data_IF_796801439679
#
_entry.id   IF_796801439679
#
_cell.length_a   1.000
_cell.length_b   1.000
_cell.length_c   1.000
_cell.angle_alpha   90.00
_cell.angle_beta   90.00
_cell.angle_gamma   90.00
#
_symmetry.space_group_name_H-M   'P 1'
#
loop_
_entity.id
_entity.type
_entity.pdbx_description
1 polymer ?
#
# COMPACT_ATOMS: atom_id res chain seq x y z
N UNK A 1 15.31 -7.98 -9.09
CA UNK A 1 14.53 -7.01 -9.43
C UNK A 1 14.44 -6.26 -7.94
N UNK A 2 14.60 -5.40 -7.24
CA UNK A 2 14.22 -4.66 -6.46
C UNK A 2 13.05 -3.91 -6.81
N UNK A 3 11.80 -4.31 -6.21
CA UNK A 3 10.79 -3.78 -6.13
C UNK A 3 10.86 -1.85 -5.77
N UNK A 4 10.73 -1.22 -7.25
CA UNK A 4 10.55 -0.33 -6.97
C UNK A 4 9.08 0.22 -5.61
N UNK A 5 9.69 1.66 -4.84
CA UNK A 5 8.58 2.30 -4.37
C UNK A 5 7.21 2.45 -5.19
N UNK A 6 6.95 2.43 -6.17
CA UNK A 6 5.87 2.56 -7.07
C UNK A 6 5.45 1.43 -7.36
N UNK A 7 5.82 0.15 -7.22
CA UNK A 7 5.73 -1.64 -7.38
C UNK A 7 5.02 -1.66 -6.40
N UNK A 8 5.39 -1.01 -5.08
CA UNK A 8 5.10 -1.41 -4.04
C UNK A 8 3.42 -0.20 -3.36
N UNK A 9 3.28 0.29 -3.79
CA UNK A 9 2.36 1.87 -3.76
C UNK A 9 1.23 1.21 -5.18
N UNK A 10 1.57 0.85 -6.32
CA UNK A 10 0.97 0.18 -7.41
C UNK A 10 -0.14 -1.20 -6.72
N UNK A 11 1.05 -2.00 -6.11
CA UNK A 11 0.31 -3.29 -5.56
C UNK A 11 -0.57 -2.88 -3.94
N UNK A 12 -0.15 -2.11 -3.31
CA UNK A 12 -1.45 -2.04 -2.15
C UNK A 12 -2.47 -0.98 -2.60
N UNK A 13 -2.57 -0.15 -3.64
CA UNK A 13 -3.56 0.21 -3.93
C UNK A 13 -4.53 -0.57 -4.57
N UNK A 14 -4.23 -1.54 -5.84
CA UNK A 14 -4.38 -2.99 -5.79
C UNK A 14 -5.46 -3.63 -4.75
N UNK A 15 -5.08 -4.09 -3.50
CA UNK A 15 -4.99 -4.52 -2.77
C UNK A 15 -5.91 -4.30 -1.63
N UNK A 16 -5.92 -2.66 -2.18
CA UNK A 16 -7.17 -2.01 -0.91
C UNK A 16 -7.84 -1.60 -1.51
N UNK A 17 -8.40 -1.63 -2.84
CA UNK A 17 -9.43 -1.36 -3.85
C UNK A 17 -9.43 0.18 -4.10
N UNK A 18 -8.57 1.03 -3.92
CA UNK A 18 -8.57 2.16 -4.16
C UNK A 18 -7.58 2.37 -5.38
N UNK A 19 -7.87 3.48 -6.07
CA UNK A 19 -7.20 4.32 -7.18
C UNK A 19 -5.46 5.04 -6.89
N UNK A 20 -4.83 4.93 -7.57
CA UNK A 20 -3.65 5.47 -7.20
C UNK A 20 -3.54 7.53 -7.49
N UNK A 21 -5.04 7.91 -8.03
CA UNK A 21 -5.20 9.21 -7.92
C UNK A 21 -5.86 9.18 -6.99
N UNK A 22 -6.27 8.32 -6.38
CA UNK A 22 -7.07 8.54 -5.23
C UNK A 22 -5.65 8.54 -3.84
N UNK A 23 -5.30 7.88 -4.14
CA UNK A 23 -3.64 7.41 -2.88
C UNK A 23 -2.95 8.82 -3.34
N UNK A 24 -2.48 9.04 -3.89
CA UNK A 24 -1.86 10.35 -4.34
C UNK A 24 -2.77 12.51 -4.34
N UNK A 25 -3.71 11.76 -3.82
CA UNK A 25 -4.21 12.74 -3.73
C UNK A 25 -4.35 12.94 -1.96
N UNK A 26 -4.34 12.21 -1.18
CA UNK A 26 -3.96 12.25 0.21
C UNK A 26 -2.90 12.81 0.82
N UNK A 27 -2.99 12.80 1.87
CA UNK A 27 -1.89 13.46 2.90
C UNK A 27 -1.05 12.73 2.94
N UNK A 28 0.19 12.74 2.85
CA UNK A 28 1.21 12.05 2.95
C UNK A 28 1.46 11.51 4.45
N UNK A 29 1.21 11.76 5.56
CA UNK A 29 1.20 10.71 6.69
C UNK A 29 0.08 9.76 6.24
N UNK A 30 -1.62 9.85 5.87
CA UNK A 30 -2.33 8.59 5.29
C UNK A 30 -1.79 7.90 4.50
N UNK A 31 -0.95 8.09 3.55
CA UNK A 31 -0.02 7.66 2.51
C UNK A 31 0.39 6.40 3.00
N UNK A 32 1.31 7.20 4.09
CA UNK A 32 2.26 5.87 4.69
C UNK A 32 1.69 5.34 5.61
N UNK A 33 0.41 5.53 6.30
CA UNK A 33 0.09 4.99 7.38
C UNK A 33 -1.30 3.84 6.27
N UNK A 34 -1.55 4.16 4.84
CA UNK A 34 -2.03 3.04 4.11
C UNK A 34 -1.34 2.23 3.83
N UNK A 35 0.09 2.26 3.32
CA UNK A 35 1.14 1.69 3.34
C UNK A 35 1.32 1.02 3.81
N UNK A 36 1.52 0.95 5.64
CA UNK A 36 1.89 0.42 6.70
C UNK A 36 0.63 -0.69 6.93
N UNK A 37 -0.47 -0.41 7.00
CA UNK A 37 -1.76 -1.48 6.93
C UNK A 37 -1.44 -2.50 6.23
N UNK A 38 -1.60 -1.78 4.88
CA UNK A 38 -1.46 -3.39 4.08
C UNK A 38 -0.05 -4.15 4.41
N UNK A 39 0.74 -3.52 4.76
CA UNK A 39 2.44 -4.72 5.30
C UNK A 39 2.12 -5.40 6.57
N UNK A 40 1.12 -4.97 7.31
CA UNK A 40 0.64 -5.37 8.77
C UNK A 40 -0.34 -6.40 8.16
N UNK A 41 -1.66 -6.23 7.10
CA UNK A 41 -2.11 -7.39 6.60
C UNK A 41 -1.64 -8.38 6.37
N UNK A 42 -0.58 -8.29 5.18
CA UNK A 42 0.12 -9.27 4.31
C UNK A 42 0.83 -10.22 5.79
N UNK A 43 1.47 -9.46 6.71
CA UNK A 43 2.20 -10.37 7.28
C UNK A 43 1.50 -11.46 8.55
N UNK A 44 0.18 -10.78 8.69
CA UNK A 44 -1.47 -11.56 9.42
C UNK A 44 -1.76 -12.58 8.41
N UNK A 45 -1.67 -12.52 7.23
CA UNK A 45 -2.12 -13.24 6.35
C UNK A 45 -0.95 -14.76 5.68
N UNK A 46 -0.16 -14.26 6.12
CA UNK A 46 1.14 -15.34 5.93
C UNK A 46 1.39 -16.05 7.33
N UNK A 47 0.55 -15.81 8.32
CA UNK A 47 1.06 -16.62 9.45
C UNK A 47 -0.32 -17.57 9.88
N UNK A 48 -1.39 -17.08 9.02
CA UNK A 48 -2.80 -17.96 9.04
C UNK A 48 -2.97 -18.45 7.99
#
# INVERSE_FOLDING_TARGET
MPRTLDYEVLRSCERLSISTHQFDSLPYDEQLRLLSYNRIRIIEESHN
#
